data_IF_538066664520
#
_entry.id   IF_538066664520
#
_cell.length_a   1.000
_cell.length_b   1.000
_cell.length_c   1.000
_cell.angle_alpha   90.00
_cell.angle_beta   90.00
_cell.angle_gamma   90.00
#
_symmetry.space_group_name_H-M   'P 1'
#
loop_
_entity.id
_entity.type
_entity.pdbx_description
1 polymer ?
#
# COMPACT_ATOMS: atom_id res chain seq x y z
N UNK A 1 48.76 46.01 22.38
CA UNK A 1 49.87 45.77 23.95
C UNK A 1 50.81 44.57 23.40
N UNK A 2 51.21 44.35 23.35
CA UNK A 2 52.59 43.82 22.87
C UNK A 2 53.38 42.77 24.04
N UNK A 3 54.10 41.91 23.52
CA UNK A 3 54.91 41.57 23.52
C UNK A 3 55.14 39.70 22.99
N UNK A 4 56.30 39.06 22.85
CA UNK A 4 56.39 37.97 22.86
C UNK A 4 58.13 38.67 23.24
N UNK A 5 59.33 38.03 24.47
CA UNK A 5 60.37 36.86 24.01
C UNK A 5 60.75 36.14 24.42
N UNK A 6 61.66 35.04 23.76
CA UNK A 6 62.64 34.25 23.89
C UNK A 6 63.69 34.63 25.09
N UNK A 7 64.53 34.19 25.96
CA UNK A 7 65.07 32.58 25.55
C UNK A 7 65.78 31.83 26.77
N UNK A 8 66.56 31.00 27.01
CA UNK A 8 67.39 29.73 27.64
C UNK A 8 66.97 30.11 29.41
N UNK A 9 67.04 28.77 30.06
CA UNK A 9 68.10 27.66 29.89
C UNK A 9 68.27 26.79 31.28
N UNK A 10 69.14 25.87 31.43
CA UNK A 10 69.39 24.34 30.44
C UNK A 10 70.01 22.78 31.09
N UNK A 11 69.55 21.81 30.77
CA UNK A 11 70.58 20.98 31.12
C UNK A 11 70.67 19.94 32.40
N UNK A 12 70.50 18.69 32.50
CA UNK A 12 71.30 17.50 32.03
C UNK A 12 70.08 16.33 32.51
N UNK A 13 69.61 15.05 31.42
CA UNK A 13 70.40 13.79 31.22
C UNK A 13 69.86 12.53 31.67
N UNK A 14 69.48 11.94 30.81
CA UNK A 14 70.65 10.67 30.19
C UNK A 14 70.08 9.45 29.36
N UNK A 15 69.71 8.76 27.95
CA UNK A 15 70.04 7.87 27.48
C UNK A 15 68.89 6.67 28.08
N UNK A 16 68.24 5.63 27.10
CA UNK A 16 68.47 5.39 25.84
C UNK A 16 67.23 3.93 25.54
N UNK A 17 66.83 4.08 24.17
CA UNK A 17 66.98 3.02 23.14
C UNK A 17 65.98 1.79 23.56
N UNK A 18 65.18 0.63 22.98
CA UNK A 18 65.07 0.78 21.56
C UNK A 18 63.38 -0.01 21.16
N UNK A 19 63.28 -0.07 19.93
CA UNK A 19 62.94 -1.36 19.16
C UNK A 19 61.29 -1.07 18.59
N UNK A 20 60.74 -0.97 17.84
CA UNK A 20 59.32 -1.69 17.40
C UNK A 20 60.21 -2.69 16.59
N UNK A 21 59.35 -4.13 16.48
CA UNK A 21 58.92 -4.45 14.65
C UNK A 21 57.31 -4.24 14.78
N UNK A 22 56.87 -4.01 13.30
CA UNK A 22 55.58 -3.91 12.89
C UNK A 22 55.65 -5.16 12.16
N UNK A 23 54.33 -6.21 12.68
CA UNK A 23 54.13 -7.21 11.75
C UNK A 23 52.72 -7.84 11.90
N UNK A 24 52.35 -7.94 10.80
CA UNK A 24 50.89 -8.18 10.62
C UNK A 24 50.40 -9.11 10.06
N UNK A 25 49.95 -10.65 10.32
CA UNK A 25 49.04 -11.32 9.69
C UNK A 25 47.77 -11.85 10.80
N UNK A 26 46.47 -11.50 10.38
CA UNK A 26 45.40 -12.20 10.41
C UNK A 26 45.04 -13.84 10.91
N UNK A 27 44.54 -13.83 12.30
CA UNK A 27 43.45 -15.05 12.40
C UNK A 27 42.15 -13.94 12.64
N UNK A 28 41.22 -14.31 12.14
CA UNK A 28 39.54 -14.26 11.94
C UNK A 28 39.26 -15.42 12.47
N UNK A 29 39.12 -15.24 13.90
CA UNK A 29 38.27 -16.51 14.39
C UNK A 29 36.93 -16.46 14.35
N UNK A 30 35.91 -17.09 13.39
CA UNK A 30 34.26 -17.21 13.60
C UNK A 30 33.78 -17.39 14.83
N UNK A 31 33.92 -16.39 15.74
CA UNK A 31 32.83 -16.89 16.80
C UNK A 31 31.44 -16.29 15.98
N UNK A 32 31.08 -18.32 16.18
CA UNK A 32 29.01 -18.31 16.15
C UNK A 32 28.52 -17.42 16.57
N UNK A 33 27.64 -16.36 17.14
CA UNK A 33 27.04 -15.98 17.62
C UNK A 33 25.41 -17.10 17.46
N UNK A 34 25.06 -17.84 18.75
CA UNK A 34 23.77 -18.50 19.05
C UNK A 34 22.78 -17.46 19.10
N UNK A 35 21.77 -17.88 18.75
CA UNK A 35 20.49 -16.80 18.81
C UNK A 35 20.21 -16.46 20.26
N UNK A 36 19.42 -15.67 20.81
CA UNK A 36 19.85 -14.81 22.06
C UNK A 36 18.62 -15.91 22.79
N UNK A 37 18.83 -16.42 24.02
CA UNK A 37 17.21 -17.00 24.28
C UNK A 37 15.94 -16.38 24.87
N UNK A 38 16.13 -14.88 24.78
CA UNK A 38 15.21 -14.20 25.12
C UNK A 38 13.94 -13.69 24.32
N UNK A 39 14.42 -13.77 22.94
CA UNK A 39 13.48 -14.11 21.65
C UNK A 39 12.24 -14.89 21.72
N UNK A 40 13.10 -16.71 22.07
CA UNK A 40 12.18 -17.09 22.14
C UNK A 40 10.95 -17.31 23.64
N UNK A 41 11.84 -16.45 24.33
CA UNK A 41 10.99 -16.36 26.01
C UNK A 41 10.02 -15.20 25.67
N UNK A 42 10.01 -14.18 24.74
CA UNK A 42 9.15 -13.33 24.79
C UNK A 42 8.38 -13.61 23.92
N UNK A 43 7.88 -14.98 22.43
CA UNK A 43 7.17 -15.34 22.00
C UNK A 43 6.38 -16.21 22.85
N UNK A 44 6.85 -17.20 23.39
CA UNK A 44 6.30 -18.31 24.68
C UNK A 44 5.64 -17.25 25.61
N UNK A 45 5.79 -15.85 26.15
CA UNK A 45 5.30 -15.33 27.26
C UNK A 45 3.96 -14.81 26.37
N UNK A 46 3.82 -14.42 25.32
CA UNK A 46 2.65 -13.77 24.64
C UNK A 46 1.68 -15.25 24.33
N UNK A 47 1.81 -15.98 24.13
CA UNK A 47 1.31 -17.33 23.82
C UNK A 47 0.55 -17.78 24.85
N UNK A 48 1.10 -17.52 26.13
CA UNK A 48 0.65 -18.10 27.59
C UNK A 48 -0.26 -17.33 28.06
N UNK A 49 -0.88 -15.92 27.47
CA UNK A 49 -1.82 -15.52 27.87
C UNK A 49 -3.02 -15.74 27.80
N UNK A 50 -3.91 -16.60 28.25
CA UNK A 50 -5.18 -17.18 28.11
C UNK A 50 -6.19 -15.56 28.24
N UNK A 51 -6.89 -15.76 27.34
CA UNK A 51 -7.82 -14.35 26.98
C UNK A 51 -8.80 -14.38 28.02
N UNK A 52 -8.75 -14.16 29.40
CA UNK A 52 -9.87 -14.39 30.11
C UNK A 52 -10.50 -12.79 30.55
N UNK A 53 -11.57 -12.59 30.54
CA UNK A 53 -12.38 -11.26 29.84
C UNK A 53 -11.66 -9.90 30.69
N UNK A 54 -10.53 -9.23 30.59
CA UNK A 54 -10.15 -8.19 30.67
C UNK A 54 -11.57 -7.22 30.89
N UNK A 55 -12.15 -7.48 31.77
CA UNK A 55 -13.94 -6.57 32.37
C UNK A 55 -13.74 -5.40 31.87
N UNK A 56 -13.02 -4.73 30.79
CA UNK A 56 -12.62 -3.26 31.33
C UNK A 56 -13.29 -2.43 29.83
N UNK A 57 -14.36 -1.87 29.38
CA UNK A 57 -14.61 -1.08 28.07
C UNK A 57 -13.99 0.52 28.12
N UNK A 58 -12.74 0.20 28.64
CA UNK A 58 -12.00 1.96 28.39
C UNK A 58 -10.34 1.24 28.69
N UNK A 59 -9.66 2.39 28.64
CA UNK A 59 -7.68 2.31 28.19
C UNK A 59 -7.62 1.84 29.81
N UNK A 60 -7.17 0.55 30.35
CA UNK A 60 -6.36 0.55 31.56
C UNK A 60 -5.57 1.87 32.20
N UNK A 61 -5.41 2.59 32.78
CA UNK A 61 -4.54 3.56 33.79
C UNK A 61 -3.15 2.70 33.42
N UNK A 62 -2.30 3.36 33.32
CA UNK A 62 -0.83 2.24 33.66
C UNK A 62 -0.30 1.92 34.99
N UNK A 63 -0.87 1.95 36.14
CA UNK A 63 -0.69 1.48 37.39
C UNK A 63 -1.68 0.48 37.60
N UNK A 64 -2.45 -0.23 36.67
CA UNK A 64 -3.25 -1.61 36.64
C UNK A 64 -2.11 -2.38 36.03
N UNK A 65 -1.38 -2.29 34.72
CA UNK A 65 -0.19 -3.44 34.14
C UNK A 65 0.65 -3.77 35.43
N UNK A 66 0.69 -5.10 35.49
CA UNK A 66 1.80 -5.69 36.17
C UNK A 66 3.21 -5.02 35.94
N UNK A 67 3.98 -4.91 37.16
CA UNK A 67 5.53 -4.13 36.93
C UNK A 67 6.08 -5.19 35.89
N UNK A 68 6.33 -6.13 35.59
CA UNK A 68 6.44 -6.95 34.46
C UNK A 68 6.59 -6.26 33.01
N UNK A 69 5.18 -6.24 32.52
CA UNK A 69 4.83 -4.93 31.63
C UNK A 69 5.33 -3.45 31.70
N UNK A 70 6.42 -3.17 30.92
CA UNK A 70 6.98 -1.61 30.51
C UNK A 70 5.97 -1.33 29.14
N UNK A 71 4.92 -1.00 28.91
CA UNK A 71 4.09 -0.40 28.27
C UNK A 71 5.44 0.56 27.01
N UNK A 72 6.04 1.41 27.81
CA UNK A 72 7.06 2.32 27.43
C UNK A 72 8.02 2.11 26.76
N UNK A 73 8.45 0.17 26.17
CA UNK A 73 9.25 -0.52 25.83
C UNK A 73 8.46 -1.12 24.51
N UNK A 74 7.64 -1.36 24.87
CA UNK A 74 6.60 -1.96 23.75
C UNK A 74 6.81 -1.02 22.39
N UNK A 75 7.06 -2.04 21.47
CA UNK A 75 6.68 -1.24 20.02
C UNK A 75 5.24 -1.18 19.82
N UNK A 76 5.21 0.70 19.31
CA UNK A 76 4.02 0.69 18.88
C UNK A 76 3.39 0.66 17.11
N UNK A 77 2.24 0.06 17.29
CA UNK A 77 1.95 -0.47 15.53
C UNK A 77 3.28 -1.07 14.79
N UNK A 78 4.21 -2.03 15.32
CA UNK A 78 5.25 -2.63 14.30
C UNK A 78 4.64 -2.65 13.09
N UNK A 79 3.68 -3.60 12.55
CA UNK A 79 3.26 -4.14 11.49
C UNK A 79 2.43 -2.88 10.79
N UNK A 80 2.10 -1.84 10.77
CA UNK A 80 1.64 -0.53 10.49
C UNK A 80 2.82 0.48 9.85
N UNK A 81 3.73 0.41 10.19
CA UNK A 81 4.94 1.52 9.55
C UNK A 81 4.98 1.26 8.41
N UNK A 82 5.30 0.38 8.08
CA UNK A 82 5.39 0.65 6.12
C UNK A 82 4.16 0.87 5.74
N UNK A 83 3.28 0.02 6.15
CA UNK A 83 1.55 0.61 5.07
C UNK A 83 1.41 1.73 5.41
N UNK A 84 1.50 2.61 6.73
CA UNK A 84 1.45 3.94 6.76
C UNK A 84 2.08 4.96 6.09
N UNK A 85 3.51 4.57 5.60
CA UNK A 85 4.47 5.04 5.46
C UNK A 85 4.40 5.31 3.59
N UNK A 86 4.07 3.79 2.97
CA UNK A 86 3.33 3.81 1.84
C UNK A 86 1.89 4.14 1.50
N UNK A 87 1.06 4.61 2.38
CA UNK A 87 0.02 5.39 1.74
C UNK A 87 0.69 6.75 1.96
N UNK A 88 1.00 7.17 2.51
CA UNK A 88 1.45 8.66 3.02
C UNK A 88 2.20 9.16 1.89
N UNK A 89 3.52 8.53 1.33
CA UNK A 89 3.95 8.59 -0.44
C UNK A 89 3.11 8.57 -1.33
N UNK A 90 2.19 7.76 -1.39
CA UNK A 90 1.15 7.71 -2.50
C UNK A 90 0.07 9.13 -2.56
N UNK A 91 0.01 9.59 -1.36
CA UNK A 91 -0.98 10.31 -1.07
C UNK A 91 -0.55 11.43 -2.04
N UNK A 92 0.88 11.65 -0.79
CA UNK A 92 1.63 13.01 -1.49
C UNK A 92 1.70 13.14 -3.15
N UNK A 93 2.36 12.09 -3.71
CA UNK A 93 2.74 11.80 -4.91
C UNK A 93 0.94 12.25 -5.91
N UNK A 94 -0.04 11.57 -5.91
CA UNK A 94 -1.09 12.13 -6.02
C UNK A 94 -1.63 13.04 -5.90
N UNK A 95 -1.53 13.74 -4.33
CA UNK A 95 -2.08 15.38 -4.81
C UNK A 95 -1.18 16.09 -5.01
N UNK A 96 0.09 16.49 -5.18
CA UNK A 96 0.96 16.94 -6.35
C UNK A 96 0.77 16.85 -7.68
N UNK A 97 0.45 15.81 -7.86
CA UNK A 97 0.69 15.60 -9.16
C UNK A 97 -1.08 16.45 -10.09
N UNK A 98 -2.12 16.44 -9.03
CA UNK A 98 -3.74 16.30 -9.15
C UNK A 98 -3.32 18.14 -8.66
N UNK A 99 -2.87 18.45 -7.95
CA UNK A 99 -2.71 20.25 -7.76
C UNK A 99 -1.93 20.88 -9.18
N UNK A 100 -1.00 20.12 -9.23
CA UNK A 100 -0.40 20.98 -10.34
C UNK A 100 -1.04 21.09 -11.86
N UNK A 101 -1.84 19.93 -11.82
CA UNK A 101 -2.40 20.10 -12.76
C UNK A 101 -4.16 20.53 -12.65
N UNK A 102 -5.09 20.13 -12.08
CA UNK A 102 -6.28 20.93 -11.66
C UNK A 102 -6.70 22.29 -10.87
N UNK A 103 -5.42 22.90 -10.44
CA UNK A 103 -4.90 24.19 -9.77
C UNK A 103 -3.58 24.87 -10.66
N UNK A 104 -3.07 24.08 -10.18
CA UNK A 104 -1.88 25.38 -10.84
C UNK A 104 -1.40 25.77 -12.37
N UNK A 105 -2.08 24.88 -13.14
CA UNK A 105 -2.07 24.58 -14.33
C UNK A 105 -2.97 25.97 -15.24
N UNK A 106 -4.44 25.76 -14.67
CA UNK A 106 -5.64 26.56 -15.20
C UNK A 106 -4.65 28.54 -14.57
N UNK A 107 -4.37 28.29 -13.41
CA UNK A 107 -3.76 29.76 -12.70
C UNK A 107 -2.89 29.70 -13.94
N UNK A 108 -1.47 29.17 -14.12
CA UNK A 108 -0.52 29.89 -14.61
C UNK A 108 -0.75 30.11 -15.90
N UNK A 109 -1.59 29.61 -16.76
CA UNK A 109 -2.21 29.41 -18.30
C UNK A 109 -3.20 30.40 -18.79
N UNK A 110 -4.43 30.81 -17.45
CA UNK A 110 -5.80 31.17 -18.23
C UNK A 110 -5.75 32.51 -17.30
N UNK A 111 -4.74 32.69 -16.25
CA UNK A 111 -4.70 33.28 -14.30
C UNK A 111 -6.01 33.19 -14.00
N UNK A 112 -6.81 32.27 -13.94
CA UNK A 112 -7.87 31.41 -13.06
C UNK A 112 -7.82 31.14 -11.82
N UNK A 113 -8.01 31.61 -10.96
CA UNK A 113 -8.36 31.16 -9.42
C UNK A 113 -9.33 30.09 -8.95
N UNK A 114 -8.70 29.07 -9.13
CA UNK A 114 -9.29 28.00 -9.04
C UNK A 114 -8.73 27.31 -7.40
N UNK A 115 -8.18 27.76 -6.24
CA UNK A 115 -7.65 27.45 -5.36
C UNK A 115 -8.81 26.90 -4.13
N UNK A 116 -10.07 26.44 -4.39
CA UNK A 116 -10.79 26.60 -3.60
C UNK A 116 -11.39 25.27 -4.13
N UNK A 117 -10.61 24.35 -5.09
CA UNK A 117 -10.87 23.05 -5.31
C UNK A 117 -10.38 21.87 -4.67
N UNK A 118 -9.05 22.31 -3.71
CA UNK A 118 -7.79 21.82 -2.97
C UNK A 118 -8.63 21.33 -1.86
N UNK A 119 -9.91 21.55 -0.91
CA UNK A 119 -10.16 21.06 -0.18
C UNK A 119 -11.35 19.64 -0.43
N UNK A 120 -11.65 19.40 -1.76
CA UNK A 120 -12.59 18.61 -1.95
C UNK A 120 -12.76 17.81 -3.17
N UNK A 121 -12.46 18.56 -4.47
CA UNK A 121 -12.27 18.36 -5.67
C UNK A 121 -10.78 17.79 -5.88
N UNK A 122 -9.61 18.12 -5.30
CA UNK A 122 -8.19 17.11 -5.40
C UNK A 122 -8.25 16.42 -4.14
N UNK A 123 -8.90 16.67 -3.23
CA UNK A 123 -8.97 15.21 -2.27
C UNK A 123 -9.85 14.03 -2.42
N UNK A 124 -10.83 14.43 -3.25
CA UNK A 124 -11.52 13.35 -4.00
C UNK A 124 -11.13 12.81 -5.38
N UNK A 125 -10.28 13.15 -5.56
CA UNK A 125 -9.12 12.32 -7.02
C UNK A 125 -7.74 11.77 -5.78
N UNK A 126 -7.98 12.23 -4.93
CA UNK A 126 -6.10 12.04 -4.49
C UNK A 126 -6.91 10.27 -3.71
N UNK A 127 -8.09 11.00 -2.76
CA UNK A 127 -8.34 9.20 -1.80
C UNK A 127 -8.61 8.21 -2.91
N UNK A 128 -9.37 8.47 -4.24
CA UNK A 128 -9.93 6.93 -5.03
C UNK A 128 -8.23 6.40 -5.51
N UNK A 129 -7.06 7.09 -5.98
CA UNK A 129 -6.07 7.10 -6.69
C UNK A 129 -5.23 5.83 -5.69
N UNK A 130 -5.13 7.04 -4.48
CA UNK A 130 -4.47 5.68 -3.38
C UNK A 130 -4.91 4.33 -2.91
N UNK A 131 -6.52 4.71 -2.74
CA UNK A 131 -6.96 3.48 -2.30
C UNK A 131 -6.80 2.43 -3.62
N UNK A 132 -6.97 2.62 -4.74
CA UNK A 132 -7.08 1.18 -5.45
C UNK A 132 -5.29 0.61 -5.70
N UNK A 133 -4.66 1.77 -5.34
CA UNK A 133 -3.29 1.41 -5.51
C UNK A 133 -2.94 0.55 -4.34
N UNK A 134 -3.42 0.86 -3.57
CA UNK A 134 -2.88 -0.01 -1.91
C UNK A 134 -3.69 -1.21 -2.34
N UNK A 135 -4.93 -1.48 -2.56
CA UNK A 135 -5.45 -2.23 -3.09
C UNK A 135 -4.85 -3.28 -4.24
N UNK A 136 -4.04 -3.02 -4.93
CA UNK A 136 -3.06 -3.65 -6.04
C UNK A 136 -2.22 -4.10 -5.25
N UNK A 137 -1.86 -3.43 -4.82
CA UNK A 137 -0.76 -3.91 -3.69
C UNK A 137 -1.03 -4.83 -3.06
N UNK A 138 -1.69 -4.92 -2.46
CA UNK A 138 -2.36 -6.49 -1.86
C UNK A 138 -2.26 -7.52 -2.43
N UNK A 139 -2.99 -7.82 -3.52
CA UNK A 139 -3.01 -8.58 -4.85
C UNK A 139 -1.89 -8.97 -5.58
N UNK A 140 -1.05 -7.83 -6.06
CA UNK A 140 0.16 -8.28 -6.44
C UNK A 140 1.47 -9.00 -6.28
N UNK A 141 2.01 -9.13 -5.26
CA UNK A 141 2.41 -9.93 -4.32
C UNK A 141 2.10 -11.75 -4.15
N UNK A 142 1.30 -11.82 -4.52
CA UNK A 142 0.16 -13.16 -4.75
C UNK A 142 0.35 -13.42 -6.06
N UNK A 143 0.11 -12.87 -6.93
CA UNK A 143 0.99 -12.83 -8.56
C UNK A 143 2.02 -13.29 -8.88
N UNK A 144 2.84 -12.32 -8.11
CA UNK A 144 4.38 -12.97 -8.14
C UNK A 144 4.65 -13.69 -8.03
N UNK A 145 4.45 -14.16 -6.62
CA UNK A 145 4.50 -15.17 -5.49
C UNK A 145 4.50 -16.86 -6.89
N UNK A 146 3.02 -16.72 -6.99
CA UNK A 146 2.40 -17.42 -8.12
C UNK A 146 3.47 -17.86 -9.43
N UNK A 147 4.15 -16.54 -9.81
CA UNK A 147 5.34 -16.49 -11.10
C UNK A 147 6.16 -17.20 -10.55
N UNK A 148 6.62 -16.47 -9.49
CA UNK A 148 8.05 -17.70 -8.78
C UNK A 148 8.00 -18.88 -8.49
N UNK A 149 7.26 -19.23 -8.33
CA UNK A 149 6.80 -20.82 -8.19
C UNK A 149 6.94 -21.58 -9.46
N UNK A 150 6.12 -21.02 -10.40
CA UNK A 150 6.12 -21.57 -11.82
C UNK A 150 7.22 -21.90 -12.49
N UNK A 151 8.93 -20.48 -12.46
CA UNK A 151 9.53 -20.12 -12.70
C UNK A 151 10.80 -21.56 -12.13
N UNK A 152 10.50 -21.43 -10.86
CA UNK A 152 11.41 -22.27 -9.78
C UNK A 152 11.05 -23.92 -9.79
N UNK A 153 9.82 -24.03 -10.16
CA UNK A 153 8.85 -25.41 -10.38
C UNK A 153 9.53 -25.86 -8.93
N UNK A 154 9.13 -25.73 -8.14
CA UNK A 154 8.66 -26.18 -6.65
C UNK A 154 8.09 -25.62 -5.91
N UNK A 155 7.68 -25.72 -4.95
CA UNK A 155 6.45 -25.24 -3.95
C UNK A 155 7.44 -24.99 -2.49
N UNK A 156 8.81 -25.98 -2.71
CA UNK A 156 9.42 -25.76 -0.91
C UNK A 156 10.93 -24.55 -1.19
N UNK A 157 11.03 -24.23 -2.24
CA UNK A 157 11.83 -22.90 -2.41
C UNK A 157 11.45 -21.56 -1.48
N UNK A 158 12.26 -20.94 -0.56
CA UNK A 158 11.98 -20.15 0.28
C UNK A 158 11.95 -18.77 -0.65
N UNK A 159 10.48 -18.01 -0.30
CA UNK A 159 10.26 -16.22 -1.01
C UNK A 159 11.76 -15.35 -0.28
N UNK A 160 12.02 -14.81 -1.48
CA UNK A 160 12.82 -13.77 -1.36
C UNK A 160 12.86 -13.01 0.03
N UNK A 161 13.16 -12.37 1.06
CA UNK A 161 12.83 -11.70 2.21
C UNK A 161 11.85 -10.53 1.87
N UNK A 162 12.23 -9.90 1.10
CA UNK A 162 11.49 -8.37 0.58
C UNK A 162 9.78 -8.92 0.13
N UNK A 163 9.39 -10.44 -0.69
CA UNK A 163 8.12 -10.76 -0.95
C UNK A 163 7.43 -11.21 0.30
N UNK A 164 8.42 -12.09 1.07
CA UNK A 164 8.28 -12.42 2.31
C UNK A 164 7.52 -11.38 3.27
N UNK A 165 8.03 -10.56 3.53
CA UNK A 165 7.69 -8.92 4.31
C UNK A 165 6.32 -8.35 3.77
N UNK A 166 5.99 -8.27 2.63
CA UNK A 166 5.41 -7.27 1.42
C UNK A 166 4.36 -8.53 1.76
N UNK A 167 4.20 -10.02 1.75
CA UNK A 167 3.01 -10.69 2.26
C UNK A 167 2.32 -10.78 3.76
N UNK A 168 3.28 -10.51 4.18
CA UNK A 168 3.35 -10.33 5.96
C UNK A 168 2.28 -8.81 6.26
N UNK A 169 2.62 -8.00 5.47
CA UNK A 169 1.62 -6.89 5.80
C UNK A 169 0.54 -6.29 4.96
N UNK A 170 -0.42 -7.47 4.05
CA UNK A 170 -1.17 -7.42 3.32
C UNK A 170 -2.47 -7.04 3.75
N UNK A 171 -2.95 -7.65 5.00
CA UNK A 171 -3.89 -7.07 5.88
C UNK A 171 -3.93 -5.36 6.43
N UNK A 172 -3.04 -4.52 6.89
CA UNK A 172 -2.38 -3.91 6.99
C UNK A 172 -3.19 -2.79 5.61
N UNK A 173 -2.39 -2.90 4.59
CA UNK A 173 -2.93 -2.61 3.22
C UNK A 173 -4.00 -2.57 2.60
N UNK A 174 -4.67 -3.47 2.82
CA UNK A 174 -5.98 -3.93 2.73
C UNK A 174 -7.32 -2.82 3.21
N UNK A 175 -6.94 -2.62 4.54
CA UNK A 175 -7.40 -2.00 5.80
C UNK A 175 -7.44 -0.40 5.47
N UNK A 176 -6.32 -0.16 4.94
CA UNK A 176 -6.10 1.41 4.40
C UNK A 176 -6.65 1.02 2.88
N UNK A 177 -6.71 0.45 2.49
CA UNK A 177 -7.35 0.75 0.82
C UNK A 177 -9.00 1.19 1.22
N UNK A 178 -9.26 -0.19 2.37
CA UNK A 178 -10.76 0.40 2.75
C UNK A 178 -11.18 1.53 3.15
N UNK A 179 -10.66 2.22 4.08
CA UNK A 179 -10.24 3.38 4.53
C UNK A 179 -10.39 4.45 3.62
N UNK A 180 -9.64 5.12 2.66
CA UNK A 180 -9.65 5.72 1.58
C UNK A 180 -10.73 5.44 0.71
N UNK A 181 -11.12 4.19 0.66
CA UNK A 181 -12.73 4.38 -0.32
C UNK A 181 -13.41 4.85 0.26
N UNK A 182 -13.70 4.73 1.62
CA UNK A 182 -15.31 5.08 2.46
C UNK A 182 -15.05 6.61 2.50
N UNK A 183 -13.79 6.80 2.82
CA UNK A 183 -13.46 8.84 2.60
C UNK A 183 -13.83 9.30 1.35
N UNK A 184 -12.97 8.65 0.30
CA UNK A 184 -13.66 8.51 -0.69
C UNK A 184 -15.49 8.48 -1.65
N UNK A 185 -15.95 7.58 -0.89
CA UNK A 185 -17.18 7.77 -1.15
C UNK A 185 -18.31 8.88 -0.14
N UNK A 186 -17.44 9.67 0.81
CA UNK A 186 -18.28 10.36 1.87
C UNK A 186 -18.24 11.49 0.84
N UNK A 187 -16.96 11.81 0.51
CA UNK A 187 -16.36 12.74 -0.12
C UNK A 187 -17.35 12.89 -1.82
N UNK A 188 -17.45 11.69 -2.05
CA UNK A 188 -18.31 11.90 -3.71
C UNK A 188 -19.94 12.26 -3.84
N UNK A 189 -20.14 11.35 -2.32
CA UNK A 189 -21.58 11.67 -2.18
C UNK A 189 -21.84 13.22 -1.19
N UNK A 190 -21.04 14.37 -0.96
CA UNK A 190 -20.67 15.75 -0.58
C UNK A 190 -20.87 16.43 -1.84
N UNK A 191 -21.06 16.14 -3.16
CA UNK A 191 -20.62 16.74 -4.27
C UNK A 191 -21.84 17.62 -4.66
N UNK A 192 -22.78 17.29 -4.48
CA UNK A 192 -24.27 18.48 -4.97
C UNK A 192 -24.60 19.30 -3.15
N UNK A 193 -23.93 19.36 -2.05
CA UNK A 193 -24.12 19.46 -0.83
C UNK A 193 -23.34 20.98 -1.38
N UNK A 194 -22.17 20.98 -2.19
CA UNK A 194 -21.17 22.18 -2.14
C UNK A 194 -22.13 23.66 -2.69
N UNK A 195 -21.90 24.78 -2.10
CA UNK A 195 -22.19 25.91 -2.65
C UNK A 195 -21.28 26.00 -4.06
N UNK A 196 -20.11 25.59 -4.38
CA UNK A 196 -19.57 25.56 -5.92
C UNK A 196 -20.27 24.83 -6.81
N UNK A 197 -21.20 23.98 -6.55
CA UNK A 197 -21.85 22.96 -7.62
C UNK A 197 -23.22 23.62 -7.43
N UNK A 198 -23.53 24.02 -6.67
CA UNK A 198 -24.83 24.97 -6.83
C UNK A 198 -24.96 26.42 -7.62
N UNK A 199 -23.69 26.91 -7.40
CA UNK A 199 -23.53 28.18 -8.46
C UNK A 199 -23.86 27.70 -9.56
N UNK A 200 -22.68 26.78 -9.69
CA UNK A 200 -22.64 26.21 -11.52
C UNK A 200 -24.13 25.63 -11.58
N UNK A 201 -24.44 25.18 -10.93
CA UNK A 201 -25.80 24.65 -11.85
C UNK A 201 -27.05 25.49 -12.10
N UNK A 202 -26.89 26.93 -11.27
CA UNK A 202 -27.80 27.80 -11.51
C UNK A 202 -27.29 28.56 -12.60
N UNK A 203 -25.63 28.98 -12.73
CA UNK A 203 -25.53 29.11 -14.08
C UNK A 203 -25.53 28.62 -15.21
N UNK A 204 -25.60 27.27 -15.25
CA UNK A 204 -25.96 26.16 -16.16
C UNK A 204 -27.53 26.43 -16.79
N UNK A 205 -28.91 26.12 -15.94
CA UNK A 205 -29.91 26.49 -16.48
C UNK A 205 -29.89 27.96 -16.56
N UNK A 206 -29.32 28.93 -16.22
CA UNK A 206 -29.41 30.61 -16.94
C UNK A 206 -28.89 30.14 -18.58
N UNK A 207 -27.68 29.95 -18.25
CA UNK A 207 -27.19 29.53 -20.01
C UNK A 207 -28.37 28.76 -20.90
N UNK A 208 -28.99 27.78 -20.02
CA UNK A 208 -29.81 26.96 -21.27
C UNK A 208 -31.24 27.59 -21.85
N UNK A 209 -31.62 28.61 -20.69
CA UNK A 209 -32.76 29.50 -20.68
C UNK A 209 -32.27 30.84 -21.98
N UNK A 210 -31.34 31.19 -22.06
CA UNK A 210 -30.87 32.03 -22.26
C UNK A 210 -30.30 31.44 -24.03
N UNK A 211 -29.87 30.23 -24.29
CA UNK A 211 -29.96 29.07 -25.24
C UNK A 211 -31.32 28.76 -26.15
N UNK A 212 -31.86 29.35 -25.27
CA UNK A 212 -33.73 28.58 -25.80
C UNK A 212 -33.82 26.91 -25.99
N UNK A 213 -33.13 26.60 -25.09
CA UNK A 213 -32.68 24.83 -25.51
C UNK A 213 -33.81 24.17 -24.30
N UNK A 214 -34.53 23.73 -24.89
CA UNK A 214 -35.53 23.36 -24.19
C UNK A 214 -35.25 21.74 -23.00
N UNK A 215 -34.23 20.79 -23.58
CA UNK A 215 -34.15 19.79 -23.60
C UNK A 215 -32.51 19.77 -23.64
N UNK A 216 -32.40 19.37 -21.99
CA UNK A 216 -30.44 19.16 -21.53
C UNK A 216 -29.86 18.05 -21.62
N UNK A 217 -31.11 16.99 -21.80
CA UNK A 217 -30.56 15.16 -21.64
C UNK A 217 -29.63 15.07 -22.62
N UNK A 218 -28.73 14.45 -21.76
CA UNK A 218 -27.95 13.61 -22.96
C UNK A 218 -27.80 12.01 -22.17
N UNK A 219 -28.16 11.15 -23.18
CA UNK A 219 -28.49 9.74 -23.17
C UNK A 219 -27.09 8.72 -22.45
N UNK A 220 -26.19 9.36 -23.31
CA UNK A 220 -24.42 8.59 -23.29
C UNK A 220 -24.07 9.57 -22.06
N UNK A 221 -24.10 10.69 -21.56
CA UNK A 221 -23.44 11.18 -20.14
C UNK A 221 -24.78 10.14 -18.96
N UNK A 222 -25.57 10.04 -19.22
CA UNK A 222 -26.60 9.47 -18.28
C UNK A 222 -25.82 8.11 -18.05
N UNK A 223 -26.03 7.28 -19.01
CA UNK A 223 -25.52 5.44 -18.53
C UNK A 223 -24.33 6.15 -18.54
N UNK A 224 -23.13 6.56 -18.54
CA UNK A 224 -21.90 6.56 -18.05
C UNK A 224 -22.07 6.67 -16.43
N UNK A 225 -22.66 7.72 -16.08
CA UNK A 225 -22.87 8.11 -15.13
C UNK A 225 -23.61 7.15 -14.11
N UNK A 226 -24.54 6.60 -14.34
CA UNK A 226 -25.75 5.49 -13.59
C UNK A 226 -24.21 3.85 -13.67
N UNK A 227 -23.60 4.05 -14.51
CA UNK A 227 -23.39 2.57 -14.68
C UNK A 227 -21.81 2.35 -13.44
N UNK A 228 -21.36 3.60 -13.63
CA UNK A 228 -19.86 3.72 -12.99
C UNK A 228 -20.27 3.96 -11.51
N UNK A 229 -21.83 4.55 -11.23
CA UNK A 229 -21.85 5.13 -9.62
C UNK A 229 -22.29 3.27 -9.10
N UNK A 230 -22.64 2.77 -10.21
CA UNK A 230 -23.43 1.48 -9.87
C UNK A 230 -22.29 0.20 -8.90
N UNK A 231 -20.93 0.51 -10.51
CA UNK A 231 -20.05 -0.34 -9.72
C UNK A 231 -19.25 0.09 -8.72
N UNK A 232 -18.96 1.30 -8.56
CA UNK A 232 -18.36 1.88 -7.26
C UNK A 232 -19.22 1.31 -5.89
N UNK A 233 -20.44 1.80 -5.90
CA UNK A 233 -21.46 0.75 -4.52
C UNK A 233 -21.04 -0.29 -4.75
N UNK A 234 -21.11 -1.43 -5.55
CA UNK A 234 -21.01 -2.63 -5.70
C UNK A 234 -19.52 -2.91 -5.12
N UNK A 235 -18.62 -2.29 -5.59
CA UNK A 235 -17.23 -2.24 -5.07
C UNK A 235 -16.39 -2.45 -3.46
N UNK A 236 -17.49 -1.37 -3.47
CA UNK A 236 -17.31 -0.75 -1.77
C UNK A 236 -17.81 -1.90 -1.13
N UNK A 237 -18.83 -2.50 -1.36
CA UNK A 237 -19.66 -3.10 -0.82
C UNK A 237 -19.02 -4.83 -0.76
N UNK A 238 -18.39 -5.19 -1.57
CA UNK A 238 -17.29 -6.81 -1.54
C UNK A 238 -16.27 -6.06 -0.72
N UNK A 239 -15.92 -4.27 -0.99
CA UNK A 239 -14.37 -4.43 0.28
C UNK A 239 -15.12 -4.32 1.62
N UNK A 240 -16.15 -3.71 1.72
CA UNK A 240 -16.24 -3.70 3.19
C UNK A 240 -16.59 -5.64 4.28
N UNK A 241 -17.11 -6.36 3.09
CA UNK A 241 -17.31 -8.16 3.03
C UNK A 241 -15.79 -8.15 3.49
N UNK A 242 -15.08 -7.90 2.61
CA UNK A 242 -12.86 -8.32 3.09
C UNK A 242 -12.49 -7.59 4.22
N UNK A 243 -12.90 -6.55 4.68
CA UNK A 243 -12.36 -5.61 5.58
C UNK A 243 -13.45 -6.50 6.72
N UNK A 244 -14.30 -6.79 6.83
CA UNK A 244 -14.99 -7.53 8.09
C UNK A 244 -14.79 -8.77 8.63
N UNK A 245 -14.50 -9.45 7.09
CA UNK A 245 -14.00 -10.80 7.78
C UNK A 245 -12.33 -10.86 8.34
N UNK A 246 -12.11 -9.60 8.17
CA UNK A 246 -10.63 -9.11 8.87
C UNK A 246 -10.22 -9.17 10.48
N UNK A 247 -11.62 -9.21 10.97
CA UNK A 247 -11.26 -8.90 11.95
C UNK A 247 -11.20 -9.85 12.71
N UNK A 248 -10.62 -10.00 14.07
CA UNK A 248 -10.41 -11.36 14.47
C UNK A 248 -11.57 -12.39 15.00
N UNK A 249 -12.36 -11.71 15.66
CA UNK A 249 -13.52 -12.36 15.97
C UNK A 249 -14.87 -12.77 14.83
N UNK A 250 -14.62 -12.49 13.75
CA UNK A 250 -14.91 -12.77 12.32
C UNK A 250 -14.06 -14.04 11.77
N UNK A 251 -12.92 -13.79 11.84
CA UNK A 251 -11.53 -14.67 11.27
C UNK A 251 -11.72 -16.06 12.16
N UNK A 252 -11.62 -16.14 12.92
CA UNK A 252 -11.93 -17.20 13.96
C UNK A 252 -13.09 -17.93 13.59
N UNK A 253 -14.40 -17.57 13.52
CA UNK A 253 -15.69 -18.44 13.32
C UNK A 253 -15.57 -18.90 11.35
N UNK A 254 -14.89 -18.21 10.92
CA UNK A 254 -14.45 -19.22 9.62
C UNK A 254 -13.67 -19.75 9.17
N UNK A 255 -14.04 -21.32 8.63
CA UNK A 255 -12.92 -22.18 8.41
C UNK A 255 -11.54 -21.66 6.89
N UNK A 256 -10.80 -22.06 6.72
CA UNK A 256 -9.45 -21.56 6.13
C UNK A 256 -10.27 -21.54 4.26
N UNK A 257 -10.99 -22.24 4.00
CA UNK A 257 -11.71 -22.77 2.96
C UNK A 257 -12.68 -20.98 2.56
N UNK A 258 -13.56 -20.95 3.56
CA UNK A 258 -14.22 -19.96 3.29
C UNK A 258 -13.41 -18.04 3.99
N UNK A 259 -12.74 -18.21 4.47
CA UNK A 259 -12.09 -16.98 4.58
C UNK A 259 -10.93 -16.86 3.90
N UNK A 260 -10.41 -17.80 2.57
CA UNK A 260 -10.19 -17.97 1.60
C UNK A 260 -10.49 -17.72 -0.03
N UNK A 261 -12.03 -18.24 0.26
CA UNK A 261 -12.99 -17.45 -0.72
C UNK A 261 -13.20 -15.86 -0.78
N UNK A 262 -13.42 -15.54 0.73
CA UNK A 262 -13.63 -13.98 1.05
C UNK A 262 -12.31 -13.37 0.30
N UNK A 263 -11.15 -13.57 1.27
CA UNK A 263 -10.17 -12.93 0.74
C UNK A 263 -9.27 -12.79 -0.21
N UNK A 264 -9.48 -14.10 -1.34
CA UNK A 264 -8.99 -14.26 -2.40
C UNK A 264 -9.90 -14.06 -3.29
N UNK A 265 -11.42 -14.25 -3.27
CA UNK A 265 -12.57 -14.93 -4.75
C UNK A 265 -12.70 -13.02 -4.82
N UNK A 266 -13.58 -12.39 -3.58
CA UNK A 266 -14.41 -11.58 -3.38
C UNK A 266 -13.48 -10.49 -3.51
N UNK A 267 -11.94 -10.89 -2.74
CA UNK A 267 -11.25 -10.03 -3.30
C UNK A 267 -10.54 -9.12 -4.36
N UNK A 268 -10.45 -10.00 -5.20
CA UNK A 268 -9.93 -10.16 -6.56
C UNK A 268 -11.20 -9.32 -7.27
N UNK A 269 -12.74 -9.82 -6.86
CA UNK A 269 -13.48 -9.21 -7.68
C UNK A 269 -14.18 -7.13 -7.22
N UNK A 270 -13.61 -6.87 -6.01
CA UNK A 270 -13.79 -5.83 -5.62
C UNK A 270 -12.48 -5.25 -6.53
N UNK A 271 -11.77 -5.51 -6.82
CA UNK A 271 -10.13 -5.05 -6.83
C UNK A 271 -10.70 -4.77 -8.97
N UNK A 272 -11.66 -5.92 -9.29
CA UNK A 272 -12.54 -5.63 -10.79
C UNK A 272 -13.28 -4.82 -10.85
N UNK A 273 -14.25 -4.75 -10.08
CA UNK A 273 -15.38 -3.33 -9.93
C UNK A 273 -15.01 -2.39 -9.92
N UNK A 274 -14.09 -1.90 -8.99
CA UNK A 274 -13.14 -0.61 -8.50
C UNK A 274 -12.37 0.10 -9.91
N UNK A 275 -11.79 -1.15 -10.21
CA UNK A 275 -10.92 -0.74 -11.58
C UNK A 275 -12.19 -0.37 -12.73
N UNK A 276 -13.20 -1.13 -13.03
CA UNK A 276 -14.06 -1.11 -13.69
C UNK A 276 -14.93 0.41 -13.34
N UNK A 277 -15.31 0.68 -12.16
CA UNK A 277 -15.85 1.70 -12.18
C UNK A 277 -14.94 3.08 -12.43
N UNK A 278 -13.66 3.07 -12.64
CA UNK A 278 -12.44 4.16 -13.08
C UNK A 278 -12.79 3.94 -14.69
N UNK A 279 -12.06 2.96 -15.27
CA UNK A 279 -12.26 2.75 -16.57
C UNK A 279 -13.79 3.56 -17.14
N UNK A 280 -14.86 2.94 -16.62
CA UNK A 280 -16.13 3.74 -17.34
C UNK A 280 -16.04 4.85 -16.79
N UNK A 281 -15.81 5.71 -15.35
CA UNK A 281 -15.91 6.91 -15.27
C UNK A 281 -15.08 7.86 -16.53
N UNK A 282 -14.06 7.30 -16.92
CA UNK A 282 -13.27 7.65 -17.75
C UNK A 282 -13.85 7.46 -19.45
N UNK A 283 -14.50 6.88 -19.50
CA UNK A 283 -15.44 6.75 -21.15
C UNK A 283 -14.91 7.28 -22.04
N UNK A 284 -15.23 8.52 -22.97
CA UNK A 284 -14.33 9.06 -23.96
C UNK A 284 -13.27 9.83 -23.63
N UNK A 285 -13.38 10.58 -22.02
CA UNK A 285 -11.88 10.37 -21.92
C UNK A 285 -10.58 10.23 -22.30
N UNK A 286 -10.53 9.10 -22.43
CA UNK A 286 -9.11 8.34 -22.93
C UNK A 286 -8.54 8.32 -24.35
N UNK A 287 -9.72 9.32 -25.49
CA UNK A 287 -9.62 9.55 -26.60
C UNK A 287 -9.47 11.03 -26.75
N UNK A 288 -9.85 12.18 -25.74
CA UNK A 288 -10.22 13.38 -25.95
C UNK A 288 -9.09 13.75 -25.29
N UNK A 289 -7.69 14.10 -25.83
CA UNK A 289 -6.51 15.40 -26.02
C UNK A 289 -6.81 16.13 -25.45
N UNK A 290 -8.09 17.44 -24.88
CA UNK A 290 -8.38 18.50 -24.26
C UNK A 290 -8.00 18.04 -22.67
N UNK A 291 -7.73 16.77 -22.08
CA UNK A 291 -7.66 16.39 -21.26
C UNK A 291 -6.08 15.77 -20.56
N UNK A 292 -5.30 15.92 -21.64
CA UNK A 292 -3.79 15.77 -21.99
C UNK A 292 -3.13 17.34 -21.20
N UNK A 293 -2.42 17.60 -20.22
CA UNK A 293 -2.28 18.72 -19.92
C UNK A 293 -0.83 18.94 -20.11
N UNK A 294 -0.44 19.82 -20.39
CA UNK A 294 1.43 19.88 -20.35
C UNK A 294 1.46 18.39 -20.40
N UNK A 295 0.88 17.86 -21.48
CA UNK A 295 2.04 16.35 -21.98
C UNK A 295 0.91 15.04 -20.81
N UNK A 296 0.54 15.63 -20.00
CA UNK A 296 0.56 14.77 -18.50
C UNK A 296 -1.00 14.55 -18.92
N UNK A 297 -1.23 12.87 -18.46
CA UNK A 297 -2.53 11.89 -18.61
C UNK A 297 -3.27 12.37 -17.23
N UNK A 298 -4.80 12.01 -17.98
CA UNK A 298 -5.50 11.87 -16.67
C UNK A 298 -5.61 11.48 -15.52
N UNK A 299 -5.52 11.45 -13.90
CA UNK A 299 -5.05 11.08 -12.70
C UNK A 299 -5.64 9.91 -13.30
N UNK A 300 -6.93 9.53 -13.26
CA UNK A 300 -7.90 8.06 -13.83
C UNK A 300 -6.78 7.74 -14.36
N UNK A 301 -6.02 7.75 -15.22
CA UNK A 301 -5.49 6.64 -16.51
C UNK A 301 -4.51 5.81 -15.77
N UNK A 302 -3.48 6.65 -15.11
CA UNK A 302 -2.43 6.38 -13.80
C UNK A 302 -2.97 5.47 -12.73
N UNK A 303 -3.87 6.03 -12.30
CA UNK A 303 -4.48 5.36 -11.19
C UNK A 303 -5.19 3.80 -11.74
N UNK A 304 -5.47 3.62 -12.72
CA UNK A 304 -6.16 2.47 -13.32
C UNK A 304 -4.68 1.14 -13.48
N UNK A 305 -3.65 1.84 -13.99
CA UNK A 305 -2.84 1.16 -14.52
C UNK A 305 -2.02 0.25 -13.46
N UNK A 306 -1.89 0.26 -12.31
CA UNK A 306 -1.24 -1.04 -11.58
C UNK A 306 -2.36 -2.07 -11.24
N UNK A 307 -3.61 -1.12 -10.83
CA UNK A 307 -4.97 -2.69 -10.57
C UNK A 307 -5.14 -3.18 -12.02
N UNK A 308 -4.76 -2.90 -13.77
CA UNK A 308 -4.75 -2.90 -14.54
C UNK A 308 -3.89 -4.19 -14.87
N UNK A 309 -2.29 -3.88 -14.63
CA UNK A 309 -1.22 -4.83 -14.59
C UNK A 309 -2.03 -6.22 -13.53
N UNK A 310 -2.46 -6.03 -12.68
CA UNK A 310 -2.76 -6.96 -11.19
C UNK A 310 -3.68 -8.06 -11.88
N UNK A 311 -4.60 -7.25 -12.51
CA UNK A 311 -6.18 -8.00 -12.76
C UNK A 311 -5.50 -8.65 -14.35
N UNK A 312 -4.90 -8.36 -15.38
CA UNK A 312 -4.04 -9.05 -16.73
C UNK A 312 -2.98 -10.32 -16.13
N UNK A 313 -2.46 -10.08 -14.87
CA UNK A 313 -1.46 -11.28 -14.13
C UNK A 313 -2.05 -12.36 -13.86
N UNK A 314 -3.23 -11.41 -12.94
CA UNK A 314 -4.24 -12.50 -12.21
C UNK A 314 -5.04 -13.74 -13.34
N UNK A 315 -5.52 -12.51 -14.85
CA UNK A 315 -6.18 -13.77 -16.02
C UNK A 315 -5.15 -14.68 -16.73
N UNK A 316 -3.78 -14.32 -16.60
CA UNK A 316 -2.57 -15.00 -17.38
C UNK A 316 -2.51 -15.94 -16.53
N UNK A 317 -2.43 -16.37 -15.13
CA UNK A 317 -2.29 -17.04 -14.15
C UNK A 317 -3.96 -17.57 -14.00
N UNK A 318 -4.61 -17.66 -14.56
CA UNK A 318 -6.04 -18.01 -14.33
C UNK A 318 -6.27 -19.51 -15.62
N UNK A 319 -5.47 -19.31 -16.96
CA UNK A 319 -5.41 -19.13 -17.79
C UNK A 319 -5.33 -21.36 -17.61
N UNK A 320 -5.75 -22.39 -18.86
CA UNK A 320 -5.93 -23.95 -17.95
C UNK A 320 -4.36 -24.38 -17.92
N UNK A 321 -3.39 -23.60 -18.82
CA UNK A 321 -2.38 -24.05 -19.13
C UNK A 321 -1.40 -23.83 -17.68
N UNK A 322 -1.46 -22.71 -17.39
CA UNK A 322 -0.59 -21.78 -15.95
C UNK A 322 -1.60 -22.51 -14.51
N UNK A 323 -2.71 -22.40 -14.58
CA UNK A 323 -3.40 -22.69 -13.57
C UNK A 323 -3.36 -24.67 -13.30
N UNK A 324 -3.86 -25.03 -13.97
CA UNK A 324 -3.23 -26.71 -13.70
C UNK A 324 -1.63 -27.20 -13.50
N UNK A 325 -0.56 -26.42 -14.05
CA UNK A 325 0.85 -26.70 -13.83
C UNK A 325 1.06 -25.84 -12.15
N UNK A 326 0.19 -24.54 -12.02
CA UNK A 326 0.45 -23.95 -10.57
C UNK A 326 -0.38 -24.70 -9.16
N UNK A 327 -1.21 -25.69 -9.63
CA UNK A 327 -2.19 -26.79 -8.88
C UNK A 327 -0.65 -27.89 -8.62
N UNK A 328 -0.74 -28.04 -9.23
CA UNK A 328 0.49 -29.43 -9.84
C UNK A 328 1.88 -28.84 -8.42
N UNK A 329 2.77 -27.90 -8.61
CA UNK A 329 3.46 -27.16 -7.89
C UNK A 329 2.93 -27.15 -6.30
N UNK A 330 1.84 -26.58 -6.32
CA UNK A 330 1.03 -26.37 -4.68
C UNK A 330 0.94 -27.92 -4.37
N UNK A 331 0.52 -29.05 -4.98
CA UNK A 331 0.31 -30.29 -4.67
C UNK A 331 1.73 -30.73 -4.01
N UNK A 332 2.87 -30.50 -4.84
CA UNK A 332 4.35 -30.79 -4.39
C UNK A 332 4.75 -31.61 -5.51
N UNK A 333 3.96 -31.45 -6.29
CA UNK A 333 5.20 -31.26 -7.63
C UNK A 333 6.47 -30.81 -8.29
N UNK A 334 7.75 -31.36 -8.29
CA UNK A 334 8.89 -30.69 -9.01
C UNK A 334 9.08 -30.86 -10.16
N UNK A 335 9.55 -29.81 -10.92
CA UNK A 335 10.78 -30.17 -12.33
C UNK A 335 11.70 -31.20 -12.56
N UNK A 336 11.74 -32.42 -13.13
CA UNK A 336 12.55 -33.19 -13.00
C UNK A 336 13.43 -32.64 -13.80
N UNK A 337 14.98 -33.17 -13.17
CA UNK A 337 16.43 -31.85 -13.66
C UNK A 337 16.43 -30.98 -12.41
N UNK A 338 15.72 -30.60 -11.05
CA UNK A 338 16.62 -29.69 -10.23
C UNK A 338 16.60 -30.71 -9.27
N UNK A 339 16.38 -32.11 -8.71
CA UNK A 339 16.79 -32.90 -8.16
C UNK A 339 18.36 -32.78 -7.42
N UNK A 340 19.33 -33.14 -8.40
CA UNK A 340 20.37 -33.27 -8.39
C UNK A 340 21.41 -32.02 -7.85
N UNK A 341 20.82 -30.91 -7.74
CA UNK A 341 21.47 -29.67 -7.13
C UNK A 341 21.67 -29.09 -6.08
N UNK A 342 20.25 -29.66 -5.73
CA UNK A 342 19.65 -29.63 -3.58
C UNK A 342 20.86 -30.50 -3.44
N UNK A 343 20.44 -32.06 -3.77
CA UNK A 343 21.50 -32.87 -3.01
C UNK A 343 22.68 -32.90 -3.01
N UNK A 344 23.28 -31.64 -3.64
CA UNK A 344 24.72 -31.89 -4.15
C UNK A 344 25.40 -29.80 -3.36
N UNK A 345 24.51 -29.57 -2.69
CA UNK A 345 24.78 -28.31 -2.10
C UNK A 345 24.44 -28.51 -0.78
N UNK A 346 24.65 -30.12 -0.34
CA UNK A 346 24.28 -30.33 1.51
C UNK A 346 24.77 -31.61 1.43
N UNK A 347 26.21 -31.46 0.89
CA UNK A 347 27.13 -33.02 1.70
C UNK A 347 28.56 -31.99 1.92
#
# INVERSE_FOLDING_TARGET
MERCPRDLGEVTGYHDESLQPFEVETQVQLTQKEPEAGEMEDEEILSSMDPHPFLSLFPLEEFEFPVSIRLQEMPLFPKWHLPLKLMAVFLAVAFVYTFLRDVLQPYVSQSKNDFYKIPLLVLNKVLPWTSITLLALVYLPGGLAALLQLHRGTKYSSFPVWLQNWMGVRKQLGLLSFLLACLHAIYSLSYPMRRSYRYKLLNWAYQQVQEKKENSWVEDDVWRMEIYISLGILGLGILALVAISSLPSVMNTLNWREFQCVQRTLGHAALFLCTAHALVYGWRKWVELKHYVWFTPPSFILASFLPGVVLLLKAVLAMPCFNKRLERIQLGWERPGRKGLIDKDSL
#
